data_IF_163993850385
#
_entry.id   IF_163993850385
#
_cell.length_a   1.000
_cell.length_b   1.000
_cell.length_c   1.000
_cell.angle_alpha   90.00
_cell.angle_beta   90.00
_cell.angle_gamma   90.00
#
_symmetry.space_group_name_H-M   'P 1'
#
loop_
_entity.id
_entity.type
_entity.pdbx_description
1 polymer ?
#
# COMPACT_ATOMS: atom_id res chain seq x y z
N UNK A 1 22.81 -25.62 24.07
CA UNK A 1 23.48 -24.71 25.85
C UNK A 1 24.20 -23.23 24.70
N UNK A 2 23.29 -22.15 25.36
CA UNK A 2 23.90 -20.92 24.96
C UNK A 2 25.26 -20.83 25.55
N UNK A 3 25.88 -20.28 24.59
CA UNK A 3 27.70 -20.23 24.99
C UNK A 3 28.11 -18.82 25.79
N UNK A 4 29.15 -19.23 26.94
CA UNK A 4 28.94 -18.30 27.84
C UNK A 4 29.32 -16.28 26.76
N UNK A 5 30.32 -16.64 25.90
CA UNK A 5 30.33 -15.66 25.25
C UNK A 5 29.49 -15.05 24.43
N UNK A 6 28.32 -15.78 24.28
CA UNK A 6 26.82 -15.10 23.48
C UNK A 6 26.23 -14.31 24.42
N UNK A 7 26.79 -14.82 25.93
CA UNK A 7 25.80 -13.92 26.83
C UNK A 7 26.79 -12.72 26.92
N UNK A 8 27.65 -12.49 27.26
CA UNK A 8 28.57 -11.77 26.78
C UNK A 8 28.62 -10.39 25.84
N UNK A 9 28.70 -10.68 24.68
CA UNK A 9 28.26 -10.17 23.72
C UNK A 9 27.19 -9.17 23.56
N UNK A 10 25.71 -10.05 24.16
CA UNK A 10 24.64 -9.33 24.09
C UNK A 10 24.50 -8.41 25.23
N UNK A 11 25.12 -9.02 26.79
CA UNK A 11 25.14 -7.91 27.77
C UNK A 11 25.71 -6.52 27.09
N UNK A 12 26.68 -6.33 26.55
CA UNK A 12 27.90 -5.41 26.43
C UNK A 12 26.83 -4.83 24.97
N UNK A 13 26.49 -5.21 24.01
CA UNK A 13 25.43 -4.54 22.72
C UNK A 13 24.26 -4.01 23.41
N UNK A 14 23.72 -4.46 24.64
CA UNK A 14 22.40 -4.11 25.13
C UNK A 14 22.79 -2.81 25.99
N UNK A 15 24.29 -3.03 27.05
CA UNK A 15 24.55 -1.48 27.50
C UNK A 15 25.10 -0.47 26.39
N UNK A 16 25.53 -0.75 25.36
CA UNK A 16 26.00 0.04 24.44
C UNK A 16 24.68 0.82 23.69
N UNK A 17 24.04 0.68 23.17
CA UNK A 17 22.55 0.45 22.38
C UNK A 17 21.93 1.13 23.32
N UNK A 18 21.78 1.48 24.80
CA UNK A 18 20.96 2.12 25.15
C UNK A 18 21.95 3.44 26.55
N UNK A 19 23.08 3.55 25.88
CA UNK A 19 24.10 4.44 26.59
C UNK A 19 24.08 5.27 25.14
N UNK A 20 23.71 4.67 24.10
CA UNK A 20 23.55 5.87 22.86
C UNK A 20 22.13 6.19 22.46
N UNK A 21 21.05 5.56 22.56
CA UNK A 21 19.48 5.77 22.26
C UNK A 21 18.79 6.06 23.54
N UNK A 22 19.44 5.67 24.88
CA UNK A 22 18.52 5.97 26.12
C UNK A 22 16.99 4.71 26.21
N UNK A 23 15.91 5.69 25.89
CA UNK A 23 14.77 4.70 26.21
C UNK A 23 14.23 4.51 24.48
N UNK A 24 14.41 5.11 23.38
CA UNK A 24 14.67 4.78 21.85
C UNK A 24 15.12 3.57 21.50
N UNK A 25 15.96 3.28 22.59
CA UNK A 25 16.67 2.05 22.06
C UNK A 25 15.81 0.97 22.06
N UNK A 26 16.53 0.11 21.03
CA UNK A 26 15.73 -1.20 20.76
C UNK A 26 15.50 -2.28 22.01
N UNK A 27 14.19 -2.97 22.27
CA UNK A 27 14.52 -3.74 23.62
C UNK A 27 15.29 -4.86 23.45
N UNK A 28 15.52 -5.77 24.88
CA UNK A 28 16.07 -6.76 24.62
C UNK A 28 15.78 -8.13 23.86
N UNK A 29 14.74 -8.01 23.46
CA UNK A 29 14.36 -9.05 22.66
C UNK A 29 14.18 -9.12 21.30
N UNK A 30 14.59 -7.63 20.67
CA UNK A 30 15.03 -7.26 19.52
C UNK A 30 16.22 -7.88 19.10
N UNK A 31 17.46 -7.34 20.01
CA UNK A 31 18.69 -7.39 19.93
C UNK A 31 18.93 -8.82 19.75
N UNK A 32 18.76 -10.11 20.64
CA UNK A 32 18.87 -11.52 20.42
C UNK A 32 17.72 -11.71 19.42
N UNK A 33 16.98 -11.22 19.03
CA UNK A 33 16.02 -11.41 17.64
C UNK A 33 17.51 -11.53 16.21
N UNK A 34 17.83 -10.15 16.65
CA UNK A 34 19.22 -9.68 15.65
C UNK A 34 20.01 -10.59 15.60
N UNK A 35 20.59 -11.16 16.82
CA UNK A 35 21.82 -11.75 16.87
C UNK A 35 21.78 -13.49 16.76
N UNK A 36 20.24 -13.72 16.79
CA UNK A 36 19.93 -15.24 16.19
C UNK A 36 19.82 -15.51 14.46
N UNK A 37 19.34 -13.93 14.11
CA UNK A 37 19.65 -14.09 12.47
C UNK A 37 20.87 -13.86 11.85
N UNK A 38 21.53 -13.27 12.63
CA UNK A 38 23.18 -12.79 12.21
C UNK A 38 23.90 -13.71 12.30
N UNK A 39 23.74 -15.00 13.58
CA UNK A 39 24.22 -16.63 13.38
C UNK A 39 23.65 -17.40 12.45
N UNK A 40 22.32 -17.02 12.02
CA UNK A 40 21.67 -17.92 10.94
C UNK A 40 22.49 -17.58 9.44
N UNK A 41 23.22 -16.58 9.44
CA UNK A 41 23.82 -16.20 7.84
C UNK A 41 23.45 -14.72 7.40
N UNK A 42 22.13 -13.95 8.22
CA UNK A 42 21.42 -13.27 7.71
C UNK A 42 22.29 -12.01 7.53
N UNK A 43 23.02 -11.61 6.61
CA UNK A 43 24.17 -10.49 5.97
C UNK A 43 23.43 -8.98 5.98
N UNK A 44 21.69 -8.84 5.40
CA UNK A 44 21.29 -7.55 5.03
C UNK A 44 20.87 -7.30 5.82
N UNK A 45 20.54 -5.81 6.18
CA UNK A 45 20.20 -4.76 6.79
C UNK A 45 18.36 -4.74 6.73
N UNK A 46 18.40 -5.11 5.23
CA UNK A 46 16.83 -4.43 5.04
C UNK A 46 15.57 -5.16 5.40
N UNK A 47 14.79 -4.80 5.95
CA UNK A 47 13.37 -5.36 6.50
C UNK A 47 13.11 -6.58 5.48
N UNK A 48 12.38 -7.68 5.81
CA UNK A 48 11.69 -8.27 4.57
C UNK A 48 10.70 -7.62 4.38
N UNK A 49 10.52 -8.30 2.87
CA UNK A 49 9.61 -7.56 2.34
C UNK A 49 8.14 -8.34 3.25
N UNK A 50 7.36 -7.29 3.35
CA UNK A 50 6.32 -7.46 4.20
C UNK A 50 5.34 -7.23 3.10
N UNK A 51 4.38 -8.79 2.66
CA UNK A 51 3.42 -8.47 2.53
C UNK A 51 2.26 -7.94 3.60
N UNK A 52 1.58 -6.44 2.83
CA UNK A 52 1.19 -6.00 2.83
C UNK A 52 -0.54 -6.30 3.18
N UNK A 53 -1.69 -6.17 4.15
CA UNK A 53 -3.10 -6.38 3.68
C UNK A 53 -3.10 -6.77 2.56
N UNK A 54 -3.44 -7.70 1.72
CA UNK A 54 -3.93 -8.36 0.61
C UNK A 54 -5.38 -7.69 0.12
N UNK A 55 -5.44 -6.77 -0.81
CA UNK A 55 -6.47 -6.12 -1.33
C UNK A 55 -7.40 -6.87 -1.33
N UNK A 56 -8.68 -7.78 -0.48
CA UNK A 56 -9.14 -8.59 -0.80
C UNK A 56 -10.66 -8.47 -1.16
N UNK A 57 -10.64 -6.81 -1.19
CA UNK A 57 -12.30 -6.40 -1.41
C UNK A 57 -12.03 -5.59 -2.63
N UNK A 58 -10.67 -5.70 -3.91
CA UNK A 58 -11.18 -5.25 -4.88
C UNK A 58 -11.60 -6.24 -6.07
N UNK A 59 -12.21 -6.86 -6.24
CA UNK A 59 -13.07 -7.95 -7.23
C UNK A 59 -14.19 -6.90 -8.13
N UNK A 60 -13.38 -7.27 -9.60
CA UNK A 60 -14.65 -6.35 -10.95
C UNK A 60 -15.88 -6.68 -10.50
N UNK A 61 -16.66 -7.43 -9.76
CA UNK A 61 -17.59 -8.19 -9.33
C UNK A 61 -18.18 -6.61 -8.20
N UNK A 62 -17.38 -6.35 -7.12
CA UNK A 62 -17.58 -5.18 -6.36
C UNK A 62 -17.30 -3.90 -6.85
N UNK A 63 -16.50 -3.95 -7.64
CA UNK A 63 -16.35 -2.25 -8.25
C UNK A 63 -17.52 -2.05 -9.26
N UNK A 64 -18.34 -3.24 -9.75
CA UNK A 64 -19.48 -2.95 -10.51
C UNK A 64 -20.28 -2.91 -9.66
N UNK A 65 -20.47 -3.38 -8.51
CA UNK A 65 -21.73 -3.23 -8.01
C UNK A 65 -21.68 -1.68 -7.35
N UNK A 66 -20.69 -0.99 -6.64
CA UNK A 66 -20.26 0.16 -6.29
C UNK A 66 -20.54 1.21 -7.43
N UNK A 67 -20.10 0.95 -8.49
CA UNK A 67 -20.30 1.97 -9.33
C UNK A 67 -21.89 2.30 -9.85
N UNK A 68 -22.62 0.62 -9.76
CA UNK A 68 -23.90 0.60 -10.14
C UNK A 68 -24.83 1.70 -9.04
N UNK A 69 -24.20 1.63 -7.83
CA UNK A 69 -25.25 2.08 -6.53
C UNK A 69 -24.67 3.52 -6.69
N UNK A 70 -23.70 4.02 -7.12
CA UNK A 70 -23.08 5.51 -6.79
C UNK A 70 -24.20 6.22 -8.39
N UNK A 71 -24.21 5.73 -9.52
CA UNK A 71 -25.02 6.31 -10.79
C UNK A 71 -26.32 5.95 -10.06
N UNK A 72 -27.31 4.96 -9.46
CA UNK A 72 -28.38 4.82 -9.07
C UNK A 72 -28.85 5.74 -7.68
N UNK A 73 -27.91 6.18 -7.13
CA UNK A 73 -27.96 7.47 -6.03
C UNK A 73 -27.60 8.52 -6.61
N UNK A 74 -27.02 8.91 -8.31
CA UNK A 74 -27.02 10.17 -8.23
C UNK A 74 -27.98 10.55 -8.78
N UNK A 75 -28.75 12.05 -7.72
CA UNK A 75 -29.74 12.81 -8.63
C UNK A 75 -29.78 12.79 -10.07
N UNK A 76 -30.98 12.84 -10.88
CA UNK A 76 -30.98 13.17 -12.19
C UNK A 76 -30.92 14.81 -12.21
N UNK A 77 -29.70 14.84 -12.36
CA UNK A 77 -29.26 16.25 -13.27
C UNK A 77 -29.96 16.76 -13.92
N UNK A 78 -31.04 17.46 -14.24
CA UNK A 78 -31.63 18.36 -14.41
C UNK A 78 -30.93 19.24 -14.94
N UNK A 79 -30.55 19.04 -16.63
CA UNK A 79 -30.10 19.85 -17.60
C UNK A 79 -31.26 20.09 -18.47
N UNK A 80 -31.69 21.85 -17.93
CA UNK A 80 -32.98 22.02 -18.26
C UNK A 80 -32.81 21.98 -19.92
N UNK A 81 -34.40 21.75 -20.30
CA UNK A 81 -34.44 21.67 -21.83
C UNK A 81 -33.98 22.51 -22.83
N UNK A 82 -32.97 21.95 -23.64
CA UNK A 82 -32.61 22.33 -24.58
C UNK A 82 -33.50 21.98 -25.90
N UNK A 83 -34.41 22.68 -26.49
CA UNK A 83 -34.87 22.36 -27.72
C UNK A 83 -34.56 21.54 -28.74
N UNK A 84 -34.65 20.23 -29.33
CA UNK A 84 -34.34 19.61 -30.11
C UNK A 84 -34.14 20.22 -31.65
N UNK A 85 -33.55 20.45 -32.57
CA UNK A 85 -33.25 19.75 -34.02
C UNK A 85 -32.86 18.95 -34.52
N UNK A 86 -33.65 18.25 -35.22
CA UNK A 86 -33.16 17.06 -36.12
C UNK A 86 -31.79 16.63 -37.42
N UNK A 87 -32.54 15.59 -36.86
CA UNK A 87 -31.67 14.22 -37.69
C UNK A 87 -29.97 14.56 -38.32
N UNK A 88 -29.22 13.31 -38.77
CA UNK A 88 -28.07 12.90 -38.70
C UNK A 88 -27.30 13.45 -39.45
N UNK A 89 -25.92 13.60 -39.34
CA UNK A 89 -24.64 13.63 -40.04
C UNK A 89 -23.39 12.87 -39.18
N UNK A 90 -22.93 11.92 -40.04
CA UNK A 90 -21.74 11.08 -39.60
C UNK A 90 -20.20 12.09 -39.12
N UNK A 91 -19.61 12.10 -38.38
CA UNK A 91 -18.14 12.21 -37.89
C UNK A 91 -17.78 11.55 -37.00
N UNK A 92 -17.20 9.79 -37.15
CA UNK A 92 -16.46 9.39 -35.65
C UNK A 92 -15.51 10.66 -35.30
N UNK A 93 -15.84 10.94 -33.48
CA UNK A 93 -14.52 11.29 -32.95
C UNK A 93 -14.33 10.47 -31.75
N UNK A 94 -13.14 9.99 -31.88
CA UNK A 94 -13.13 8.73 -30.30
C UNK A 94 -12.60 9.97 -28.95
N UNK A 95 -13.04 9.82 -28.19
CA UNK A 95 -13.03 10.41 -26.87
C UNK A 95 -12.96 9.38 -25.51
N UNK A 96 -12.19 8.69 -25.78
CA UNK A 96 -12.08 7.10 -24.95
C UNK A 96 -10.57 7.97 -23.89
N UNK A 97 -9.87 8.40 -24.14
CA UNK A 97 -8.56 8.86 -23.69
C UNK A 97 -7.92 9.46 -22.31
N UNK A 98 -9.41 10.29 -22.24
CA UNK A 98 -9.32 11.37 -20.86
C UNK A 98 -9.96 10.30 -19.35
N UNK A 99 -10.47 9.16 -19.73
CA UNK A 99 -11.13 8.68 -18.52
C UNK A 99 -10.39 7.69 -17.79
N UNK A 100 -9.37 7.02 -18.58
CA UNK A 100 -8.45 6.25 -18.28
C UNK A 100 -7.24 6.80 -17.76
N UNK A 101 -6.80 8.01 -17.47
CA UNK A 101 -5.61 8.41 -17.19
C UNK A 101 -6.10 9.05 -15.79
N UNK A 102 -7.35 9.40 -15.66
CA UNK A 102 -8.19 9.60 -14.67
C UNK A 102 -8.08 9.16 -13.21
N UNK A 103 -8.66 7.81 -13.97
CA UNK A 103 -8.56 6.35 -12.90
C UNK A 103 -7.48 5.51 -12.53
N UNK A 104 -6.30 6.17 -13.62
CA UNK A 104 -4.87 5.46 -12.74
C UNK A 104 -4.11 6.09 -12.08
N UNK A 105 -4.32 7.96 -12.23
CA UNK A 105 -3.99 8.64 -10.89
C UNK A 105 -4.87 7.85 -9.23
N UNK A 106 -5.87 7.61 -9.58
CA UNK A 106 -6.47 7.72 -8.51
C UNK A 106 -6.40 6.20 -7.69
N UNK A 107 -6.06 4.79 -8.57
CA UNK A 107 -5.46 3.75 -8.18
C UNK A 107 -4.02 3.59 -7.78
N UNK A 108 -3.67 4.53 -7.78
CA UNK A 108 -1.51 4.64 -7.64
C UNK A 108 -0.67 4.11 -8.71
N UNK A 109 -1.61 3.82 -9.96
CA UNK A 109 -0.37 3.53 -11.17
C UNK A 109 0.22 4.75 -11.56
N UNK A 110 1.40 4.85 -10.87
CA UNK A 110 2.33 6.00 -11.52
C UNK A 110 2.94 5.07 -12.84
N UNK A 111 3.21 5.82 -13.96
CA UNK A 111 3.97 6.08 -15.05
C UNK A 111 5.26 5.75 -14.65
#
# INVERSE_FOLDING_TARGET
MRSSSDEKAYTLSFARLRTAFGEEAPCRTTIYTWFAEFKRGRVSLKDEFRDGRPSTTVNNKNIDATCRMIVTNRPPQTRGRRRLPTSPTSSAANDQEGSKLKWDIVIGNKI
#
